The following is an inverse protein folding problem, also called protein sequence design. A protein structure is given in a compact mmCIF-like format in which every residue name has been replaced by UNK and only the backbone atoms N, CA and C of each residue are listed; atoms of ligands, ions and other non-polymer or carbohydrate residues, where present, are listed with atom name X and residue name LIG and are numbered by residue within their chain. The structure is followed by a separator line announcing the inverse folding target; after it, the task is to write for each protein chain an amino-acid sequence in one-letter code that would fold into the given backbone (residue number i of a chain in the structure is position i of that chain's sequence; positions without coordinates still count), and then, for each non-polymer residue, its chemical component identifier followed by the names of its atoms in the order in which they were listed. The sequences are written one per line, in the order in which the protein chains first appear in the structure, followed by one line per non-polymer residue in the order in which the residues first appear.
data_IF_926229000370
#
_entry.id   IF_926229000370
#
_cell.length_a   1.000
_cell.length_b   1.000
_cell.length_c   1.000
_cell.angle_alpha   90.00
_cell.angle_beta   90.00
_cell.angle_gamma   90.00
#
_symmetry.space_group_name_H-M   'P 1'
#
loop_
_entity.id
_entity.type
_entity.pdbx_description
1 polymer ?
#
# COMPACT_ATOMS: atom_id res chain seq x y z
N UNK A 1 -4.67 -2.27 -15.93
CA UNK A 1 -3.91 -3.44 -15.11
C UNK A 1 -3.00 -3.43 -14.68
N UNK A 2 -2.65 -4.12 -13.22
CA UNK A 2 -1.87 -4.25 -12.50
C UNK A 2 -0.78 -4.94 -12.85
N UNK A 3 0.78 -4.17 -13.06
CA UNK A 3 1.63 -5.02 -12.80
C UNK A 3 2.19 -6.20 -11.22
N UNK A 4 2.68 -7.04 -11.57
CA UNK A 4 2.90 -7.65 -10.36
C UNK A 4 4.31 -7.71 -10.04
N UNK A 5 3.97 -6.93 -8.80
CA UNK A 5 5.59 -6.17 -8.57
C UNK A 5 4.54 -5.87 -6.75
N UNK A 6 5.63 -5.87 -5.88
CA UNK A 6 5.45 -5.80 -5.06
C UNK A 6 5.06 -4.22 -4.22
N UNK A 7 5.74 -2.94 -5.10
CA UNK A 7 5.66 -1.91 -5.12
C UNK A 7 3.89 -1.90 -5.99
N UNK A 8 3.67 -2.03 -6.46
CA UNK A 8 2.06 -1.59 -7.49
C UNK A 8 1.12 -2.28 -6.70
N UNK A 9 1.52 -3.90 -6.19
CA UNK A 9 0.31 -4.65 -4.99
C UNK A 9 0.43 -3.84 -3.88
N UNK A 10 1.35 -3.09 -3.14
CA UNK A 10 1.09 -2.33 -1.96
C UNK A 10 0.43 -1.63 -2.21
N UNK A 11 0.50 -0.81 -3.32
CA UNK A 11 -0.40 0.68 -4.14
C UNK A 11 -1.51 0.74 -3.74
N UNK A 12 -2.14 -0.97 -4.74
CA UNK A 12 -3.58 -1.30 -4.75
C UNK A 12 -3.96 -1.72 -3.30
N UNK A 13 -2.88 -1.90 -2.69
CA UNK A 13 -3.62 -2.57 -1.08
C UNK A 13 -4.10 -1.31 -0.54
N UNK A 14 -3.53 -0.45 -0.37
CA UNK A 14 -3.74 0.82 0.07
C UNK A 14 -5.49 1.53 -0.53
N UNK A 15 -5.34 1.25 -1.87
CA UNK A 15 -6.52 2.19 -2.30
C UNK A 15 -7.66 0.95 -2.23
N UNK A 16 -8.10 -0.07 -2.40
CA UNK A 16 -8.38 -1.24 -2.15
C UNK A 16 -9.14 -1.55 -0.52
N UNK A 17 -7.94 -1.06 0.25
CA UNK A 17 -8.10 -1.50 1.17
C UNK A 17 -7.70 -3.29 1.66
N UNK A 18 -6.81 -3.20 2.77
CA UNK A 18 -5.98 -4.74 2.83
C UNK A 18 -7.26 -6.20 2.84
N UNK A 19 -8.37 -5.44 3.53
CA UNK A 19 -9.42 -6.12 4.15
C UNK A 19 -9.98 -6.71 2.66
N UNK A 20 -10.33 -5.98 1.71
CA UNK A 20 -10.92 -6.33 0.27
C UNK A 20 -10.54 -6.71 -0.42
N UNK A 21 -9.07 -6.69 -0.23
CA UNK A 21 -8.34 -7.28 -1.68
C UNK A 21 -8.43 -8.64 -1.95
N UNK A 22 -9.02 -9.32 -0.83
CA UNK A 22 -9.17 -10.73 -1.77
C UNK A 22 -10.03 -11.18 -2.36
N UNK A 23 -11.20 -10.07 -1.80
CA UNK A 23 -12.46 -10.31 -2.62
C UNK A 23 -12.12 -9.62 -4.32
N UNK A 24 -11.59 -8.40 -4.47
CA UNK A 24 -10.66 -7.76 -5.56
C UNK A 24 -10.42 -8.81 -6.69
N UNK A 25 -9.57 -9.47 -6.04
CA UNK A 25 -8.28 -10.93 -6.72
C UNK A 25 -9.28 -11.60 -7.14
N UNK A 26 -10.66 -12.56 -6.18
CA UNK A 26 -11.44 -13.07 -6.49
C UNK A 26 -12.57 -12.79 -8.02
N UNK A 27 -13.07 -11.71 -7.80
CA UNK A 27 -13.58 -10.53 -8.79
C UNK A 27 -13.09 -11.04 -10.59
N UNK A 28 -11.72 -10.40 -10.16
CA UNK A 28 -10.50 -10.42 -10.73
C UNK A 28 -10.41 -11.59 -11.48
N UNK A 29 -10.37 -12.97 -11.11
CA UNK A 29 -10.20 -14.14 -11.57
C UNK A 29 -11.46 -14.51 -12.03
N UNK A 30 -12.73 -14.07 -12.04
CA UNK A 30 -13.90 -14.79 -12.27
C UNK A 30 -13.79 -14.22 -13.34
N UNK A 31 -13.58 -12.67 -13.43
CA UNK A 31 -13.63 -12.10 -15.40
C UNK A 31 -12.65 -12.46 -16.11
N UNK A 32 -11.45 -12.92 -15.89
CA UNK A 32 -10.21 -13.42 -16.56
C UNK A 32 -10.74 -14.52 -16.95
N UNK A 33 -11.34 -16.12 -15.94
CA UNK A 33 -12.05 -17.14 -16.39
C UNK A 33 -12.98 -16.98 -17.67
N UNK A 34 -14.19 -15.85 -17.25
CA UNK A 34 -15.00 -15.60 -18.39
C UNK A 34 -14.66 -15.28 -19.60
N UNK A 35 -13.48 -14.68 -19.71
CA UNK A 35 -12.87 -14.09 -21.22
C UNK A 35 -12.90 -15.33 -22.19
N UNK A 36 -12.80 -15.09 -23.45
CA UNK A 36 -12.29 -15.68 -24.13
C UNK A 36 -10.72 -16.57 -24.20
N UNK A 37 -10.38 -17.71 -24.71
CA UNK A 37 -9.11 -18.09 -24.44
C UNK A 37 -7.63 -17.17 -25.23
N UNK A 38 -7.74 -15.91 -25.66
CA UNK A 38 -6.84 -15.16 -25.88
C UNK A 38 -6.68 -14.38 -24.81
N UNK A 39 -5.31 -14.24 -25.05
CA UNK A 39 -4.76 -13.87 -23.75
C UNK A 39 -4.87 -14.26 -22.22
N UNK A 40 -5.55 -15.38 -21.99
CA UNK A 40 -6.24 -15.56 -20.62
C UNK A 40 -4.87 -16.30 -19.88
N UNK A 41 -4.31 -16.59 -20.50
CA UNK A 41 -3.44 -17.59 -20.11
C UNK A 41 -2.38 -16.60 -19.20
N UNK A 42 -1.98 -15.44 -20.05
CA UNK A 42 -0.92 -14.45 -19.65
C UNK A 42 -1.89 -13.83 -18.53
N UNK A 43 -3.07 -13.77 -18.80
CA UNK A 43 -3.81 -12.98 -17.37
C UNK A 43 -3.77 -13.80 -16.14
N UNK A 44 -3.90 -14.65 -16.34
CA UNK A 44 -3.89 -15.57 -15.00
C UNK A 44 -2.36 -15.60 -14.05
N UNK A 45 -1.68 -15.71 -15.55
CA UNK A 45 -0.10 -15.86 -14.26
C UNK A 45 0.00 -14.54 -13.88
N UNK A 46 -0.23 -13.43 -14.82
CA UNK A 46 -0.59 -12.10 -13.65
C UNK A 46 -1.18 -11.89 -12.67
N UNK A 47 -2.00 -12.41 -12.19
CA UNK A 47 -2.75 -12.32 -11.46
C UNK A 47 -2.23 -13.71 -10.36
N UNK A 48 -1.73 -14.89 -10.95
CA UNK A 48 -0.89 -15.28 -9.67
C UNK A 48 0.03 -14.21 -9.20
N UNK A 49 1.11 -14.05 -9.97
CA UNK A 49 2.19 -13.10 -9.58
C UNK A 49 1.59 -11.93 -8.38
N UNK A 50 0.19 -11.61 -9.10
CA UNK A 50 -0.44 -10.38 -7.62
C UNK A 50 -0.70 -11.07 -6.42
N UNK A 51 -1.37 -12.25 -6.32
CA UNK A 51 -1.40 -13.11 -5.49
C UNK A 51 -0.53 -13.50 -4.71
N UNK A 52 0.94 -13.44 -5.28
CA UNK A 52 2.01 -14.17 -4.27
C UNK A 52 2.91 -12.96 -4.17
N UNK A 53 3.04 -11.64 -4.15
CA UNK A 53 2.70 -10.45 -3.79
C UNK A 53 2.18 -10.10 -2.92
N UNK A 54 0.93 -10.24 -2.73
CA UNK A 54 0.06 -10.14 -1.62
C UNK A 54 0.67 -10.88 -0.48
N UNK A 55 0.24 -12.04 -1.03
CA UNK A 55 1.08 -13.39 0.14
C UNK A 55 2.38 -12.74 1.19
N UNK A 56 3.19 -12.18 0.18
CA UNK A 56 4.61 -12.15 0.98
C UNK A 56 4.44 -10.61 1.65
N UNK A 57 3.52 -9.53 0.89
CA UNK A 57 3.21 -8.11 1.71
C UNK A 57 2.67 -8.78 2.87
N UNK A 58 1.68 -9.60 3.49
CA UNK A 58 1.46 -9.91 4.28
C UNK A 58 2.11 -10.73 5.55
N UNK A 59 3.29 -11.55 5.00
CA UNK A 59 4.10 -12.53 5.64
C UNK A 59 4.93 -11.20 6.35
N UNK A 60 5.82 -9.95 5.32
CA UNK A 60 6.82 -9.43 5.75
C UNK A 60 5.99 -8.49 6.38
N UNK A 61 4.44 -7.98 6.98
CA UNK A 61 4.04 -6.97 7.78
C UNK A 61 4.04 -5.64 7.02
N UNK A 62 4.81 -5.71 5.60
CA UNK A 62 4.77 -4.10 4.99
C UNK A 62 3.75 -3.77 5.21
N UNK A 63 3.73 -1.93 5.34
CA UNK A 63 2.51 -0.90 5.46
C UNK A 63 1.95 -1.02 4.23
N UNK A 64 1.16 -1.01 4.42
CA UNK A 64 0.01 -0.44 3.30
C UNK A 64 -0.91 0.54 3.57
N UNK A 65 -1.29 0.32 4.94
CA UNK A 65 -2.27 1.62 5.33
C UNK A 65 -1.33 2.48 6.85
N UNK A 66 -2.58 3.34 7.01
CA UNK A 66 -2.22 4.41 7.97
C UNK A 66 -1.60 3.44 9.29
N UNK A 67 -2.82 2.35 9.52
CA UNK A 67 -2.21 1.62 10.57
C UNK A 67 -0.92 1.03 10.92
N UNK A 68 -0.29 0.80 10.20
CA UNK A 68 1.10 -0.01 9.93
C UNK A 68 2.28 1.33 10.20
N UNK A 69 1.69 2.40 9.81
CA UNK A 69 3.00 3.29 9.77
C UNK A 69 3.39 3.97 11.11
N UNK A 70 4.54 3.70 11.50
CA UNK A 70 5.39 4.00 12.59
C UNK A 70 4.91 5.40 13.47
N UNK A 71 4.57 6.05 12.77
CA UNK A 71 4.04 7.43 13.27
C UNK A 71 2.37 7.65 13.35
N UNK A 72 2.13 8.53 14.00
CA UNK A 72 0.75 8.50 13.99
C UNK A 72 0.51 10.55 13.86
N UNK A 73 -0.63 11.41 14.19
CA UNK A 73 -1.16 12.33 14.44
C UNK A 73 -0.67 13.21 15.18
N UNK A 74 -0.88 12.51 16.63
CA UNK A 74 -0.13 12.97 17.95
C UNK A 74 1.62 13.15 17.88
N UNK A 75 2.01 12.35 17.05
CA UNK A 75 3.58 12.24 16.78
C UNK A 75 3.90 13.59 16.11
N UNK A 76 2.71 13.82 15.00
CA UNK A 76 3.12 15.12 14.39
C UNK A 76 2.72 16.44 14.95
N UNK A 77 1.91 16.73 15.76
CA UNK A 77 1.50 17.15 16.93
C UNK A 77 2.69 18.03 17.80
N UNK A 78 3.41 16.59 18.24
CA UNK A 78 4.48 16.75 19.12
C UNK A 78 5.43 17.44 18.86
N UNK A 79 5.34 17.02 17.02
CA UNK A 79 6.64 17.89 16.16
C UNK A 79 6.50 18.88 15.95
N UNK A 80 5.47 19.61 16.64
CA UNK A 80 5.32 21.09 15.94
C UNK A 80 3.91 21.48 14.43
N UNK A 81 3.90 20.09 14.22
CA UNK A 81 2.50 20.59 13.21
C UNK A 81 1.35 20.73 13.42
N UNK A 82 0.12 21.79 12.86
CA UNK A 82 -0.47 22.36 13.54
C UNK A 82 -1.64 21.45 13.19
N UNK A 83 -2.34 21.55 14.63
CA UNK A 83 -3.83 20.27 14.66
C UNK A 83 -4.57 20.70 13.07
N UNK A 84 -5.34 20.07 12.02
CA UNK A 84 -6.02 20.58 11.00
C UNK A 84 -5.75 19.45 10.00
N UNK A 85 -5.96 19.88 8.69
CA UNK A 85 -6.24 18.65 7.53
C UNK A 85 -4.75 18.65 6.91
N UNK A 86 -3.38 19.66 7.66
CA UNK A 86 -2.23 19.45 7.37
C UNK A 86 -1.44 18.12 7.62
N UNK A 87 -2.09 17.67 8.86
CA UNK A 87 -2.05 15.95 9.57
C UNK A 87 -2.17 15.19 8.65
N UNK A 88 -3.07 14.91 8.32
CA UNK A 88 -3.74 14.25 7.05
C UNK A 88 -2.93 14.35 6.32
N UNK A 89 -2.28 15.02 5.56
CA UNK A 89 -1.81 15.25 4.56
C UNK A 89 -0.45 14.54 4.65
N UNK A 90 0.04 15.36 5.70
CA UNK A 90 1.29 15.17 5.70
C UNK A 90 1.47 13.32 6.22
N UNK A 91 0.68 12.70 6.61
CA UNK A 91 0.56 11.32 7.34
C UNK A 91 0.58 10.53 5.80
N UNK A 92 -0.11 11.50 4.71
CA UNK A 92 -0.48 10.49 3.61
C UNK A 92 0.75 10.69 2.81
N UNK A 93 1.68 11.69 2.50
CA UNK A 93 2.54 11.85 2.01
C UNK A 93 3.73 10.36 2.52
N UNK A 94 3.80 11.17 4.10
CA UNK A 94 4.55 9.79 4.75
C UNK A 94 3.89 8.47 4.55
N UNK A 95 2.63 8.12 4.25
CA UNK A 95 2.51 6.35 3.59
C UNK A 95 2.92 6.48 2.21
N UNK A 96 2.63 7.31 1.45
CA UNK A 96 2.82 6.90 0.17
C UNK A 96 4.83 6.45 0.25
N UNK A 97 5.18 7.16 0.89
CA UNK A 97 7.07 7.53 0.96
C UNK A 97 7.20 5.38 1.40
N UNK A 98 6.33 5.08 2.00
CA UNK A 98 6.72 4.17 3.22
C UNK A 98 6.07 3.15 1.83
N UNK A 99 4.98 2.97 0.92
CA UNK A 99 4.38 2.13 -0.04
C UNK A 99 5.73 1.45 -0.49
N UNK A 100 6.47 2.83 -1.33
CA UNK A 100 7.23 2.36 -2.35
C UNK A 100 8.09 2.15 -2.19
N UNK A 101 8.99 2.42 -0.67
CA UNK A 101 9.82 1.99 -0.16
C UNK A 101 9.67 1.40 1.37
N UNK A 102 9.24 0.50 1.47
CA UNK A 102 8.70 -0.15 2.97
C UNK A 102 10.15 -0.04 4.16
N UNK A 103 10.82 -0.17 3.54
CA UNK A 103 11.94 0.02 4.62
C UNK A 103 12.41 1.39 5.01
N UNK A 104 11.80 2.37 4.71
CA UNK A 104 11.84 3.66 5.02
C UNK A 104 10.66 3.87 6.76
N UNK A 105 9.65 3.05 6.81
CA UNK A 105 8.92 2.72 7.52
C UNK A 105 9.79 2.70 9.09
N UNK A 106 10.39 3.28 9.39
CA UNK A 106 11.06 3.56 10.91
C UNK A 106 10.43 4.93 11.34
N UNK A 107 10.55 4.61 12.89
CA UNK A 107 10.17 5.68 13.20
C UNK A 107 11.38 7.24 13.25
N UNK A 108 12.66 6.76 13.28
CA UNK A 108 13.05 7.67 12.89
C UNK A 108 13.58 8.57 11.59
N UNK A 109 13.09 7.52 10.34
CA UNK A 109 13.20 8.47 9.29
C UNK A 109 12.06 9.16 9.32
N UNK A 110 11.26 8.51 9.68
CA UNK A 110 9.40 9.63 9.81
C UNK A 110 9.46 10.80 10.50
N UNK A 111 10.18 10.57 11.47
CA UNK A 111 10.26 11.87 12.37
C UNK A 111 10.73 12.90 11.59
N UNK A 112 12.17 12.63 11.16
CA UNK A 112 12.89 13.18 10.50
C UNK A 112 12.43 13.88 8.61
N UNK A 113 11.44 12.98 8.23
CA UNK A 113 10.46 13.87 7.10
C UNK A 113 9.92 14.56 7.92
N UNK A 114 8.97 14.76 8.89
CA UNK A 114 8.32 15.72 9.53
C UNK A 114 9.25 17.06 9.68
N UNK A 115 9.86 16.80 9.81
CA UNK A 115 10.44 18.12 10.13
C UNK A 115 11.48 18.62 9.09
N UNK A 116 11.19 18.25 7.39
CA UNK A 116 11.49 18.42 6.61
C UNK A 116 10.36 19.05 6.08
N UNK A 117 9.14 18.78 5.82
CA UNK A 117 7.57 18.72 5.55
C UNK A 117 7.12 20.44 6.69
N UNK A 118 7.70 20.53 7.62
CA UNK A 118 6.93 21.67 8.74
C UNK A 118 7.03 23.05 7.78
#
# INVERSE_FOLDING_TARGET
RMPATMKHVRRAMNRISEELFPYYMKVRMADTLAQSDYQRDKKLENLAGIEKCYQEILKKKQCVSLKELKVNGQDLIAAGIEKGPKIGQTLQTLLQEVIEEPEKNTREYLLARIKELE
#
